data_IF_153074487346
#
_entry.id   IF_153074487346
#
_cell.length_a   1.000
_cell.length_b   1.000
_cell.length_c   1.000
_cell.angle_alpha   90.00
_cell.angle_beta   90.00
_cell.angle_gamma   90.00
#
_symmetry.space_group_name_H-M   'P 1'
#
loop_
_entity.id
_entity.type
_entity.pdbx_description
1 polymer ?
#
# COMPACT_ATOMS: atom_id res chain seq x y z
N UNK A 1 39.32 -14.70 10.56
CA UNK A 1 40.40 -14.65 9.46
C UNK A 1 40.04 -15.50 8.35
N UNK A 2 40.00 -14.73 7.15
CA UNK A 2 40.09 -15.10 5.63
C UNK A 2 40.94 -16.36 5.27
N UNK A 3 40.39 -16.92 4.54
CA UNK A 3 40.67 -17.60 3.11
C UNK A 3 39.51 -17.47 2.67
N UNK A 4 39.77 -16.63 1.53
CA UNK A 4 38.92 -17.21 0.40
C UNK A 4 39.47 -17.29 -0.74
N UNK A 5 39.73 -18.61 -1.20
CA UNK A 5 40.11 -19.01 -2.44
C UNK A 5 39.91 -18.80 -3.25
N UNK A 6 41.06 -18.04 -4.26
CA UNK A 6 41.23 -17.35 -5.68
C UNK A 6 41.53 -18.84 -6.54
N UNK A 7 39.91 -18.92 -7.59
CA UNK A 7 39.99 -19.87 -8.46
C UNK A 7 40.14 -18.68 -9.84
N UNK A 8 41.61 -18.53 -10.03
CA UNK A 8 41.71 -18.05 -11.63
C UNK A 8 40.76 -19.26 -12.42
N UNK A 9 40.66 -18.96 -13.70
CA UNK A 9 39.97 -19.16 -14.80
C UNK A 9 40.92 -18.98 -15.90
N UNK A 10 41.80 -19.39 -16.24
CA UNK A 10 42.08 -18.66 -17.40
C UNK A 10 41.60 -19.38 -18.44
N UNK A 11 41.63 -17.81 -19.26
CA UNK A 11 40.82 -17.25 -20.65
C UNK A 11 41.84 -17.56 -21.12
N UNK A 12 41.84 -18.98 -21.81
CA UNK A 12 42.79 -18.84 -23.26
C UNK A 12 42.21 -18.26 -24.28
N UNK A 13 42.95 -17.15 -24.62
CA UNK A 13 42.88 -16.42 -25.78
C UNK A 13 44.09 -16.59 -26.79
N UNK A 14 43.39 -16.96 -28.36
CA UNK A 14 44.19 -17.45 -28.91
C UNK A 14 44.81 -15.80 -29.80
N UNK A 15 46.41 -15.68 -29.88
CA UNK A 15 46.84 -14.81 -30.39
C UNK A 15 46.04 -13.04 -31.20
N UNK A 16 46.06 -12.42 -30.23
CA UNK A 16 46.18 -11.32 -30.66
C UNK A 16 46.42 -9.80 -29.38
N UNK A 17 46.95 -8.97 -29.81
CA UNK A 17 47.25 -8.36 -28.29
C UNK A 17 45.72 -7.19 -28.00
N UNK A 18 44.83 -8.21 -26.89
CA UNK A 18 43.75 -7.18 -26.72
C UNK A 18 43.88 -7.04 -25.17
N UNK A 19 43.71 -5.65 -24.60
CA UNK A 19 44.04 -5.43 -22.98
C UNK A 19 42.61 -6.33 -22.61
N UNK A 20 42.24 -7.34 -21.66
CA UNK A 20 41.46 -8.35 -21.37
C UNK A 20 41.22 -6.79 -20.08
N UNK A 21 40.00 -6.44 -20.38
CA UNK A 21 39.23 -5.99 -18.88
C UNK A 21 38.54 -6.35 -18.21
N UNK A 22 39.05 -6.87 -17.22
CA UNK A 22 38.09 -7.80 -16.17
C UNK A 22 37.58 -6.79 -15.41
N UNK A 23 35.97 -7.01 -15.49
CA UNK A 23 34.59 -6.11 -14.79
C UNK A 23 35.25 -6.86 -13.29
N UNK A 24 35.61 -6.89 -12.14
CA UNK A 24 35.21 -7.08 -11.30
C UNK A 24 34.00 -6.90 -10.74
N UNK A 25 32.62 -7.76 -10.64
CA UNK A 25 31.76 -7.47 -9.76
C UNK A 25 32.00 -7.43 -8.42
N UNK A 26 32.13 -6.13 -7.55
CA UNK A 26 32.25 -6.37 -6.14
C UNK A 26 31.05 -6.39 -5.85
N UNK A 27 31.02 -7.90 -5.32
CA UNK A 27 29.93 -8.17 -4.34
C UNK A 27 29.98 -7.21 -3.19
N UNK A 28 28.75 -6.71 -3.07
CA UNK A 28 27.98 -5.63 -2.32
C UNK A 28 28.44 -7.15 -0.93
N UNK A 29 29.17 -7.06 0.09
CA UNK A 29 29.06 -7.42 1.21
C UNK A 29 27.53 -6.70 1.39
N UNK A 30 26.71 -8.22 2.41
CA UNK A 30 25.61 -7.72 2.75
C UNK A 30 25.51 -6.92 3.94
N UNK A 31 25.41 -5.85 4.41
CA UNK A 31 25.66 -5.31 5.81
C UNK A 31 24.65 -6.54 6.33
N UNK A 32 25.45 -6.72 7.33
CA UNK A 32 24.50 -7.91 8.66
C UNK A 32 22.87 -7.35 9.03
N UNK A 33 22.31 -5.67 8.48
CA UNK A 33 21.29 -5.56 9.09
C UNK A 33 20.09 -6.19 8.67
N UNK A 34 19.47 -6.92 9.41
CA UNK A 34 18.35 -7.63 9.66
C UNK A 34 17.49 -7.49 8.07
N UNK A 35 17.69 -7.42 7.25
CA UNK A 35 16.59 -7.44 5.91
C UNK A 35 15.40 -8.20 6.13
N UNK A 36 14.46 -6.91 6.10
CA UNK A 36 13.21 -7.29 6.09
C UNK A 36 12.76 -7.95 5.30
N UNK A 37 11.72 -9.28 5.42
CA UNK A 37 11.89 -10.35 4.55
C UNK A 37 10.39 -10.45 4.43
N UNK A 38 9.63 -10.61 3.51
CA UNK A 38 7.99 -11.25 3.37
C UNK A 38 8.30 -12.21 3.14
N UNK A 39 7.32 -13.44 4.18
CA UNK A 39 7.61 -14.94 4.29
C UNK A 39 7.02 -15.02 3.77
N UNK A 40 5.12 -14.33 3.90
CA UNK A 40 4.19 -15.01 3.66
C UNK A 40 3.08 -13.97 2.97
N UNK A 41 2.86 -13.77 2.00
CA UNK A 41 1.38 -13.12 0.93
C UNK A 41 0.57 -13.85 0.71
N UNK A 42 -0.75 -13.04 0.55
CA UNK A 42 -2.21 -13.58 -0.15
C UNK A 42 -1.89 -13.06 -1.38
N UNK A 43 -2.39 -14.03 -2.10
CA UNK A 43 -2.78 -13.20 -3.40
C UNK A 43 -4.33 -13.03 -4.03
N UNK A 44 -4.82 -11.98 -3.92
CA UNK A 44 -5.98 -12.00 -4.57
C UNK A 44 -6.07 -11.64 -6.33
N UNK A 45 -6.80 -12.20 -6.56
CA UNK A 45 -6.79 -12.65 -7.98
C UNK A 45 -8.41 -12.01 -8.59
N UNK A 46 -8.09 -10.98 -9.15
CA UNK A 46 -9.79 -10.28 -9.61
C UNK A 46 -10.70 -11.07 -9.64
N UNK A 47 -10.62 -11.91 -10.87
CA UNK A 47 -11.53 -12.51 -11.45
C UNK A 47 -12.19 -13.84 -10.31
N UNK A 48 -11.61 -13.95 -9.42
CA UNK A 48 -12.08 -14.44 -8.12
C UNK A 48 -12.75 -14.37 -7.53
N UNK A 49 -13.10 -12.95 -7.04
CA UNK A 49 -13.75 -11.79 -6.60
C UNK A 49 -13.24 -12.04 -4.83
N UNK A 50 -11.76 -12.40 -4.38
CA UNK A 50 -11.36 -12.34 -3.05
C UNK A 50 -11.68 -11.41 -2.03
N UNK A 51 -12.19 -11.59 -0.75
CA UNK A 51 -11.80 -10.64 -0.10
C UNK A 51 -11.51 -11.23 1.34
N UNK A 52 -11.29 -10.15 2.47
CA UNK A 52 -11.28 -10.64 3.63
C UNK A 52 -11.88 -9.45 4.20
N UNK A 53 -13.25 -9.67 5.24
CA UNK A 53 -13.78 -8.99 5.99
C UNK A 53 -14.14 -9.44 7.39
N UNK A 54 -14.33 -8.00 8.41
CA UNK A 54 -15.11 -8.06 9.07
C UNK A 54 -15.89 -7.56 9.94
N UNK A 55 -16.83 -7.03 10.57
CA UNK A 55 -17.01 -6.43 11.45
C UNK A 55 -16.76 -5.37 12.23
N UNK A 56 -16.85 -4.27 12.62
CA UNK A 56 -16.02 -3.44 13.74
C UNK A 56 -16.64 -3.52 14.74
N UNK A 57 -15.85 -4.18 15.95
CA UNK A 57 -16.26 -3.92 17.31
C UNK A 57 -16.36 -2.25 17.50
N UNK A 58 -16.39 -1.99 19.21
CA UNK A 58 -15.86 -1.02 19.44
C UNK A 58 -14.54 -0.26 19.63
N UNK A 59 -14.39 0.49 18.30
CA UNK A 59 -13.41 1.16 18.70
C UNK A 59 -12.59 1.81 19.89
N UNK A 60 -11.14 1.81 19.81
CA UNK A 60 -10.41 2.90 20.80
C UNK A 60 -10.80 4.51 20.25
N UNK A 61 -10.70 4.31 19.28
CA UNK A 61 -11.39 5.96 18.96
C UNK A 61 -11.59 5.57 17.41
N UNK A 62 -12.88 6.74 17.39
CA UNK A 62 -13.38 7.20 16.26
C UNK A 62 -12.83 8.12 15.19
N UNK A 63 -11.60 8.18 15.87
CA UNK A 63 -11.11 9.55 14.98
C UNK A 63 -9.19 8.99 14.48
N UNK A 64 -8.94 7.84 14.81
CA UNK A 64 -7.58 7.50 14.67
C UNK A 64 -7.14 6.68 14.43
N UNK A 65 -6.49 5.92 13.55
CA UNK A 65 -5.82 5.19 12.97
C UNK A 65 -4.78 4.86 12.30
N UNK A 66 -3.89 3.66 12.28
CA UNK A 66 -2.87 3.45 11.41
C UNK A 66 -3.18 1.99 10.70
N UNK A 67 -3.04 2.31 9.35
CA UNK A 67 -3.05 0.76 8.46
C UNK A 67 -1.77 1.33 7.69
N UNK A 68 -0.91 -0.43 7.70
CA UNK A 68 -0.33 -0.64 6.99
C UNK A 68 -0.23 -2.10 6.27
N UNK A 69 0.19 -2.22 4.83
CA UNK A 69 0.68 -3.42 3.77
C UNK A 69 1.48 -2.89 2.97
N UNK A 70 2.11 -3.97 2.65
CA UNK A 70 3.01 -4.38 1.74
C UNK A 70 2.30 -4.99 0.67
N UNK A 71 2.16 -4.16 -0.64
CA UNK A 71 1.65 -4.60 -1.94
C UNK A 71 2.32 -4.69 -3.23
N UNK A 72 2.18 -6.10 -4.04
CA UNK A 72 2.59 -5.93 -5.26
C UNK A 72 1.57 -6.20 -6.09
N UNK A 73 1.49 -5.05 -6.85
CA UNK A 73 0.17 -5.37 -7.89
C UNK A 73 0.56 -5.76 -9.11
N UNK A 74 -0.30 -6.86 -9.89
CA UNK A 74 -0.05 -8.01 -10.68
C UNK A 74 -0.56 -7.03 -12.36
N UNK A 75 -0.96 -6.46 -12.12
CA UNK A 75 -1.58 -5.55 -13.56
C UNK A 75 -1.32 -4.04 -13.36
N UNK A 76 -0.87 -3.50 -14.29
CA UNK A 76 -1.44 -1.72 -14.95
C UNK A 76 -2.66 -1.46 -14.00
N UNK A 77 -3.35 -0.49 -13.20
CA UNK A 77 -3.93 0.23 -13.05
C UNK A 77 -4.19 1.89 -13.88
N UNK A 78 -4.15 1.72 -14.57
CA UNK A 78 -4.29 2.97 -15.75
C UNK A 78 -5.33 2.76 -16.28
N UNK A 79 -6.56 2.49 -15.53
CA UNK A 79 -8.15 2.68 -15.67
C UNK A 79 -8.41 3.64 -14.94
N UNK A 80 -10.01 4.01 -15.07
CA UNK A 80 -10.79 4.69 -14.16
C UNK A 80 -11.46 3.96 -12.56
N UNK A 81 -11.18 2.59 -13.07
CA UNK A 81 -11.43 1.95 -12.13
C UNK A 81 -10.78 1.91 -10.92
N UNK A 82 -11.44 1.63 -9.56
CA UNK A 82 -10.90 2.17 -8.65
C UNK A 82 -10.88 0.71 -7.53
N UNK A 83 -9.46 0.14 -7.30
CA UNK A 83 -8.93 -1.23 -6.92
C UNK A 83 -8.69 -1.17 -5.01
N UNK A 84 -9.73 -1.69 -4.88
CA UNK A 84 -9.67 -1.50 -3.09
C UNK A 84 -8.89 -2.40 -2.68
N UNK A 85 -7.73 -1.66 -1.91
CA UNK A 85 -6.94 -2.53 -1.09
C UNK A 85 -7.55 -2.91 0.23
N UNK A 86 -8.09 -1.20 0.65
CA UNK A 86 -8.86 -1.13 2.22
C UNK A 86 -9.82 -0.68 2.21
N UNK A 87 -11.00 -0.72 2.72
CA UNK A 87 -12.08 -0.01 2.58
C UNK A 87 -13.20 -0.18 4.16
N UNK A 88 -13.83 0.87 4.42
CA UNK A 88 -14.57 0.74 4.94
C UNK A 88 -15.89 0.79 5.26
N UNK A 89 -17.57 0.91 5.41
CA UNK A 89 -18.71 1.44 4.89
C UNK A 89 -19.75 0.17 5.74
N UNK A 90 -20.84 0.63 5.74
CA UNK A 90 -22.41 0.30 6.17
C UNK A 90 -22.66 -0.61 4.40
N UNK A 91 -22.66 -2.17 4.24
CA UNK A 91 -22.95 -2.65 3.41
C UNK A 91 -24.30 -2.05 2.96
N UNK A 92 -24.19 -2.64 1.43
CA UNK A 92 -25.57 -1.77 0.55
C UNK A 92 -25.28 -0.31 0.90
N UNK A 93 -25.06 0.72 0.92
CA UNK A 93 -24.54 1.86 1.39
C UNK A 93 -23.42 2.87 0.57
N UNK A 94 -23.44 3.07 -0.85
CA UNK A 94 -22.15 3.19 -1.82
C UNK A 94 -22.13 4.31 -1.71
N UNK A 95 -22.92 5.63 -1.39
CA UNK A 95 -22.91 7.06 -1.51
C UNK A 95 -22.73 7.69 -0.49
N UNK A 96 -22.38 7.54 1.24
CA UNK A 96 -22.39 8.26 2.03
C UNK A 96 -22.01 7.94 3.18
N UNK A 97 -21.52 6.74 3.43
CA UNK A 97 -20.92 6.13 4.66
C UNK A 97 -19.87 5.11 4.09
N UNK A 98 -18.67 5.77 3.00
CA UNK A 98 -17.28 4.96 2.97
C UNK A 98 -16.06 5.28 2.91
N UNK A 99 -15.37 4.74 3.62
CA UNK A 99 -13.84 5.41 3.55
C UNK A 99 -12.96 4.00 2.53
N UNK A 100 -11.86 4.61 2.21
CA UNK A 100 -11.35 3.57 1.28
C UNK A 100 -9.67 4.13 1.06
N UNK A 101 -9.25 3.11 0.95
CA UNK A 101 -7.71 3.01 0.72
C UNK A 101 -7.63 2.32 -0.83
N UNK A 102 -7.45 3.21 -1.99
CA UNK A 102 -7.21 2.27 -3.17
C UNK A 102 -6.22 2.47 -4.04
N UNK A 103 -5.72 1.95 -5.27
CA UNK A 103 -5.35 2.28 -6.18
C UNK A 103 -5.90 2.78 -7.37
N UNK A 104 -6.00 3.98 -8.34
CA UNK A 104 -6.63 4.26 -8.83
C UNK A 104 -5.69 5.21 -9.81
N UNK A 105 -5.46 5.23 -11.53
CA UNK A 105 -5.07 5.64 -12.47
C UNK A 105 -3.57 5.27 -11.75
N UNK A 106 -3.24 4.57 -11.30
CA UNK A 106 -1.95 4.35 -10.67
C UNK A 106 -1.27 5.26 -9.78
N UNK A 107 -2.13 5.27 -9.15
CA UNK A 107 -1.82 6.88 -8.26
C UNK A 107 -2.39 5.85 -7.02
N UNK A 108 -1.96 6.04 -5.64
CA UNK A 108 -2.97 6.00 -4.49
C UNK A 108 -3.28 7.13 -4.24
N UNK A 109 -4.73 6.39 -3.83
CA UNK A 109 -6.49 6.93 -3.82
C UNK A 109 -6.54 6.53 -2.27
N UNK A 110 -6.83 8.16 -1.71
CA UNK A 110 -7.22 7.72 -0.30
C UNK A 110 -8.59 8.83 0.25
N UNK A 111 -9.58 8.01 0.50
CA UNK A 111 -11.16 8.87 0.69
C UNK A 111 -11.37 8.71 1.68
N UNK A 112 -12.21 9.61 2.41
CA UNK A 112 -13.61 9.63 3.53
C UNK A 112 -14.06 10.10 3.33
N UNK A 113 -15.79 9.77 3.43
CA UNK A 113 -17.47 10.55 2.91
C UNK A 113 -17.58 10.53 4.78
N UNK A 114 -17.35 11.41 5.29
CA UNK A 114 -18.20 12.35 7.17
C UNK A 114 -19.35 12.88 6.00
N UNK A 115 -20.33 12.99 5.03
CA UNK A 115 -20.73 14.06 4.50
C UNK A 115 -20.55 14.90 3.52
N UNK A 116 -19.15 14.94 3.53
CA UNK A 116 -18.80 15.57 2.13
C UNK A 116 -17.44 14.42 1.76
N UNK A 117 -16.68 14.60 0.61
CA UNK A 117 -15.56 13.62 0.38
C UNK A 117 -14.57 14.83 0.86
N UNK A 118 -13.36 13.56 1.59
CA UNK A 118 -12.00 14.29 1.31
C UNK A 118 -11.47 13.53 0.96
N UNK A 119 -10.62 13.63 -0.29
CA UNK A 119 -9.86 13.16 -1.12
C UNK A 119 -8.32 13.22 -0.95
N UNK A 120 -7.72 11.99 -1.28
CA UNK A 120 -5.96 12.85 -0.96
C UNK A 120 -5.81 11.63 -2.07
N UNK A 121 -4.94 12.11 -3.58
CA UNK A 121 -4.71 11.51 -4.50
C UNK A 121 -2.67 11.62 -4.85
N UNK A 122 -1.88 10.44 -4.62
CA UNK A 122 -0.41 10.89 -4.70
C UNK A 122 -0.27 11.55 -6.35
N UNK A 123 0.89 12.40 -6.58
CA UNK A 123 1.33 12.84 -7.91
C UNK A 123 2.41 11.83 -8.22
N UNK A 124 2.65 10.75 -7.67
CA UNK A 124 3.61 9.62 -7.63
C UNK A 124 2.76 9.11 -7.92
N UNK A 125 3.20 7.61 -9.12
CA UNK A 125 2.35 6.96 -9.67
C UNK A 125 3.13 5.56 -10.04
N UNK A 126 2.73 4.82 -9.63
CA UNK A 126 2.98 3.16 -9.21
C UNK A 126 2.65 1.99 -10.08
N UNK A 127 3.66 1.88 -10.76
CA UNK A 127 3.28 1.46 -12.50
C UNK A 127 4.17 0.38 -12.78
N UNK A 128 5.50 -0.20 -11.16
CA UNK A 128 5.95 -1.35 -11.79
C UNK A 128 5.44 -3.14 -10.78
N UNK A 129 5.03 -3.49 -11.84
CA UNK A 129 4.18 -4.95 -11.26
C UNK A 129 5.33 -5.75 -10.63
N UNK A 130 6.57 -5.67 -10.78
CA UNK A 130 7.40 -6.49 -10.11
C UNK A 130 7.78 -6.02 -9.10
N UNK A 131 7.31 -4.82 -8.33
CA UNK A 131 8.11 -4.16 -7.43
C UNK A 131 6.93 -4.35 -6.11
N UNK A 132 7.37 -4.65 -5.14
CA UNK A 132 6.92 -4.25 -3.90
C UNK A 132 6.76 -3.14 -3.10
N UNK A 133 5.31 -2.32 -2.95
CA UNK A 133 5.38 -1.24 -1.92
C UNK A 133 4.55 -1.48 -1.04
N UNK A 134 5.75 -0.65 -0.03
CA UNK A 134 5.11 -0.72 1.50
C UNK A 134 4.63 1.19 1.61
N UNK A 135 2.92 0.40 1.98
CA UNK A 135 2.21 1.54 2.23
C UNK A 135 1.32 1.85 3.53
N UNK A 136 1.65 3.22 4.27
CA UNK A 136 0.86 3.58 5.33
C UNK A 136 0.73 4.88 5.42
N UNK A 137 -1.24 4.40 5.69
CA UNK A 137 -2.00 5.71 5.76
C UNK A 137 -2.30 5.59 7.22
N UNK A 138 -1.99 7.26 7.86
CA UNK A 138 -2.24 7.32 9.21
C UNK A 138 -3.35 8.44 9.53
N UNK A 139 -4.28 8.34 10.02
CA UNK A 139 -5.39 9.12 10.32
C UNK A 139 -5.23 9.80 11.64
N UNK A 140 -5.70 10.75 12.17
CA UNK A 140 -5.95 11.83 13.24
C UNK A 140 -6.87 12.98 12.90
N UNK A 141 -7.97 12.88 13.07
CA UNK A 141 -8.91 13.93 12.56
C UNK A 141 -9.11 14.99 13.80
N UNK A 142 -8.34 14.82 15.01
CA UNK A 142 -8.01 15.73 16.12
C UNK A 142 -7.03 17.05 15.68
N UNK A 143 -6.83 16.87 14.43
CA UNK A 143 -5.36 17.84 14.51
C UNK A 143 -5.58 19.08 13.81
N UNK A 144 -5.32 19.90 14.31
CA UNK A 144 -5.64 21.71 14.02
C UNK A 144 -5.45 21.70 12.46
N UNK A 145 -4.38 21.54 12.09
CA UNK A 145 -3.51 21.33 10.67
C UNK A 145 -4.12 20.41 10.03
N UNK A 146 -4.78 20.84 8.58
CA UNK A 146 -5.68 19.69 7.81
C UNK A 146 -4.51 18.79 7.39
N UNK A 147 -3.40 19.22 6.62
CA UNK A 147 -2.28 18.09 6.45
C UNK A 147 -1.63 17.16 7.27
N UNK A 148 -2.36 17.19 8.74
CA UNK A 148 -1.02 16.15 9.67
C UNK A 148 -2.62 15.44 9.92
N UNK A 149 -3.86 15.72 9.55
CA UNK A 149 -5.27 14.57 9.62
C UNK A 149 -4.88 13.62 8.85
N UNK A 150 -4.14 13.71 8.12
CA UNK A 150 -3.96 12.05 6.98
C UNK A 150 -2.38 12.40 6.58
N UNK A 151 -1.71 11.11 6.79
CA UNK A 151 -0.26 11.39 7.00
C UNK A 151 -0.33 9.86 5.66
N UNK A 152 0.26 9.89 4.88
CA UNK A 152 0.89 8.84 3.78
C UNK A 152 1.95 8.33 3.41
N UNK A 153 2.48 7.51 3.64
CA UNK A 153 3.96 7.04 3.59
C UNK A 153 4.03 5.78 2.33
N UNK A 154 5.07 5.61 1.67
CA UNK A 154 5.12 5.23 0.64
C UNK A 154 6.95 4.56 0.62
N UNK A 155 7.30 3.38 0.61
CA UNK A 155 8.38 2.29 1.17
C UNK A 155 9.45 3.60 2.24
N UNK A 156 8.39 3.89 3.08
CA UNK A 156 9.24 4.76 4.40
C UNK A 156 9.21 6.25 4.44
N UNK A 157 8.94 6.67 2.94
CA UNK A 157 8.94 7.96 3.03
C UNK A 157 7.42 8.53 2.84
N UNK A 158 7.62 9.77 3.75
CA UNK A 158 6.29 10.66 3.89
C UNK A 158 6.01 11.16 2.19
N UNK A 159 4.63 10.89 1.83
CA UNK A 159 4.22 11.70 0.50
C UNK A 159 3.93 12.49 0.60
N UNK A 160 4.21 13.71 -0.02
CA UNK A 160 4.28 15.39 0.50
C UNK A 160 3.80 15.97 -0.93
N UNK A 161 3.64 15.21 -2.03
CA UNK A 161 3.32 15.72 -3.50
C UNK A 161 2.19 15.32 -3.45
N UNK A 162 0.96 16.06 -3.75
CA UNK A 162 -0.51 15.04 -4.05
C UNK A 162 -1.08 16.06 -5.81
N UNK A 163 -1.76 15.28 -6.40
CA UNK A 163 -2.70 15.66 -7.32
C UNK A 163 -3.56 16.26 -7.03
N UNK A 164 -4.30 15.79 -5.64
CA UNK A 164 -5.74 16.57 -5.33
C UNK A 164 -5.32 16.17 -4.11
N UNK A 165 -5.68 17.59 -2.44
CA UNK A 165 -5.57 17.06 -0.90
C UNK A 165 -6.60 17.53 -0.49
N UNK A 166 -7.96 17.04 -0.77
CA UNK A 166 -8.93 17.27 0.47
C UNK A 166 -8.68 16.83 1.65
N UNK A 167 -8.38 17.17 3.17
CA UNK A 167 -8.65 16.17 4.06
C UNK A 167 -10.16 16.47 4.66
N UNK A 168 -10.30 15.64 5.34
CA UNK A 168 -11.31 15.78 6.81
C UNK A 168 -11.50 16.49 7.57
N UNK A 169 -12.58 17.38 8.11
CA UNK A 169 -12.84 18.25 8.62
C UNK A 169 -12.37 17.88 10.06
N UNK A 170 -12.23 19.06 11.16
CA UNK A 170 -11.46 18.80 12.67
C UNK A 170 -12.34 17.88 13.53
N UNK A 171 -11.76 16.72 14.07
CA UNK A 171 -13.11 16.01 14.89
C UNK A 171 -14.12 15.12 14.25
N UNK A 172 -13.59 15.17 12.34
CA UNK A 172 -14.91 13.99 11.84
C UNK A 172 -14.52 12.95 12.44
N UNK A 173 -15.71 11.69 12.55
CA UNK A 173 -15.65 10.46 12.87
C UNK A 173 -15.80 10.00 11.42
N UNK A 174 -14.98 8.75 11.13
CA UNK A 174 -14.91 8.06 10.20
C UNK A 174 -15.02 6.86 9.96
N UNK A 175 -15.47 6.06 8.88
CA UNK A 175 -16.12 4.33 8.94
C UNK A 175 -14.99 3.88 9.20
N UNK A 176 -14.28 4.08 8.94
CA UNK A 176 -13.41 2.92 9.36
C UNK A 176 -13.09 2.56 10.89
N UNK A 177 -13.03 3.55 11.80
CA UNK A 177 -13.34 3.77 12.78
C UNK A 177 -14.36 3.55 13.61
N UNK A 178 -15.55 3.30 12.99
CA UNK A 178 -17.04 3.32 13.11
C UNK A 178 -17.73 1.95 13.34
N UNK A 179 -18.47 1.62 14.83
CA UNK A 179 -19.03 0.48 15.34
C UNK A 179 -19.77 0.02 14.45
N UNK A 180 -19.83 -1.40 14.16
CA UNK A 180 -20.90 -1.99 13.32
C UNK A 180 -20.95 -1.55 11.56
N UNK A 181 -19.67 -1.10 11.19
CA UNK A 181 -19.27 -0.99 9.93
C UNK A 181 -18.64 -2.61 9.43
N UNK A 182 -18.71 -2.23 8.16
CA UNK A 182 -17.99 -3.85 7.74
C UNK A 182 -16.52 -3.19 7.18
N UNK A 183 -15.70 -3.35 7.75
CA UNK A 183 -14.46 -3.41 6.63
C UNK A 183 -14.02 -4.47 6.04
N UNK A 184 -13.60 -4.31 5.18
CA UNK A 184 -12.62 -5.17 3.72
C UNK A 184 -11.36 -4.84 3.39
N UNK A 185 -10.48 -5.90 2.86
CA UNK A 185 -9.66 -5.98 2.62
C UNK A 185 -9.71 -6.41 0.85
N UNK A 186 -9.17 -5.68 -0.26
CA UNK A 186 -8.93 -6.16 -1.75
C UNK A 186 -10.32 -6.23 -2.23
N UNK A 187 -11.28 -5.65 -1.47
CA UNK A 187 -12.92 -5.38 -1.71
C UNK A 187 -13.08 -3.57 -1.14
N UNK A 188 -14.44 -3.21 -2.15
CA UNK A 188 -15.25 -2.40 -1.40
C UNK A 188 -16.42 -3.01 -0.17
N UNK A 189 -16.20 -1.82 0.65
CA UNK A 189 -16.89 -3.06 2.09
C UNK A 189 -18.75 -2.75 1.93
N UNK A 190 -18.91 -1.72 1.21
CA UNK A 190 -20.35 -1.97 0.56
C UNK A 190 -21.11 -2.39 -0.24
N UNK A 191 -20.54 -3.44 -0.83
CA UNK A 191 -20.46 -4.69 -1.79
C UNK A 191 -18.94 -5.23 -2.03
N UNK A 192 -19.11 -6.95 -1.42
CA UNK A 192 -18.11 -7.07 -1.11
C UNK A 192 -18.33 -8.74 -1.93
N UNK A 193 -19.47 -8.27 -2.57
CA UNK A 193 -19.84 -9.29 -3.34
C UNK A 193 -19.59 -9.25 -5.39
N UNK A 194 -19.31 -7.36 -5.79
CA UNK A 194 -18.79 -7.37 -6.48
C UNK A 194 -17.58 -7.42 -7.09
N UNK A 195 -17.66 -7.76 -8.59
CA UNK A 195 -16.72 -8.28 -9.44
C UNK A 195 -15.79 -6.74 -9.51
N UNK A 196 -16.16 -6.29 -9.44
CA UNK A 196 -15.62 -4.92 -9.78
C UNK A 196 -14.83 -4.17 -8.94
N UNK A 197 -13.56 -3.17 -9.32
CA UNK A 197 -12.90 -2.29 -8.22
C UNK A 197 -11.94 -3.38 -7.40
N UNK A 198 -11.81 -4.50 -7.83
CA UNK A 198 -10.91 -5.39 -6.56
C UNK A 198 -9.23 -5.24 -6.96
N UNK A 199 -8.55 -5.59 -6.14
CA UNK A 199 -7.15 -5.37 -6.08
C UNK A 199 -6.71 -6.94 -6.95
N UNK A 200 -5.85 -6.55 -7.87
CA UNK A 200 -5.16 -8.03 -8.72
C UNK A 200 -3.96 -7.79 -7.89
N UNK A 201 -3.35 -8.60 -7.41
CA UNK A 201 -2.04 -8.66 -6.83
C UNK A 201 -2.08 -9.21 -5.32
N UNK A 202 -1.01 -8.87 -5.06
CA UNK A 202 -0.28 -9.67 -3.70
C UNK A 202 -0.32 -8.58 -2.56
N UNK A 203 -0.86 -9.44 -1.45
CA UNK A 203 -0.75 -8.40 -0.13
C UNK A 203 -0.21 -8.86 1.02
N UNK A 204 1.04 -8.43 1.87
CA UNK A 204 1.63 -9.08 2.88
C UNK A 204 1.60 -7.88 4.09
N UNK A 205 1.95 -8.59 5.22
CA UNK A 205 1.95 -7.51 6.45
C UNK A 205 0.73 -6.81 6.84
N UNK A 206 -0.44 -7.03 6.49
CA UNK A 206 -1.20 -6.33 6.51
C UNK A 206 -1.95 -6.05 7.79
N UNK A 207 -1.80 -4.70 8.53
CA UNK A 207 -1.70 -4.40 10.47
C UNK A 207 -2.85 -3.30 10.03
N UNK A 208 -3.28 -3.37 11.24
CA UNK A 208 -4.40 -2.18 11.29
C UNK A 208 -4.35 -1.95 12.92
N UNK A 209 -4.43 -0.90 12.88
CA UNK A 209 -3.79 -0.02 14.75
C UNK A 209 -4.58 0.71 14.76
N UNK A 210 -5.57 0.60 16.04
CA UNK A 210 -7.07 1.18 16.33
C UNK A 210 -6.77 2.44 17.28
N UNK A 211 -6.84 3.87 17.37
CA UNK A 211 -7.10 4.65 18.16
C UNK A 211 -5.72 5.42 17.92
N UNK A 212 -4.63 5.32 17.28
CA UNK A 212 -2.73 5.23 16.96
C UNK A 212 -2.65 5.71 15.53
N UNK A 213 -2.37 7.19 15.33
CA UNK A 213 -1.74 7.66 14.17
C UNK A 213 0.00 7.27 13.81
#
# INVERSE_FOLDING_TARGET
LAQLLRRWHECVCGHQHGVCIMSIIQGTSKSSAATFEIDQSIRFNDGDTPSLSRTIGTPTSTQKFSFSTWIKPCTFFNDTASRAIFSAATPGNSSSDRDIISWENDVLYVAFNTGSWAEIKTSQVFRDPASWYHIVVAMDTTQSTASNRTKIYVNGSQVTDFSAAAYVSQNDTIAICTSGKLQAIGAYAYDITSANDRIDGYLAEINFIDGQQ
#
